data_IF_320747177084
#
_entry.id   IF_320747177084
#
_cell.length_a   1.000
_cell.length_b   1.000
_cell.length_c   1.000
_cell.angle_alpha   90.00
_cell.angle_beta   90.00
_cell.angle_gamma   90.00
#
_symmetry.space_group_name_H-M   'P 1'
#
loop_
_entity.id
_entity.type
_entity.pdbx_description
1 polymer ?
#
# COMPACT_ATOMS: atom_id res chain seq x y z
N UNK A 1 4.91 8.13 1.06
CA UNK A 1 3.98 7.82 0.85
C UNK A 1 3.91 7.76 -0.83
N UNK A 2 4.33 8.85 -1.79
CA UNK A 2 3.84 9.20 -2.57
C UNK A 2 4.42 8.04 -3.78
N UNK A 3 5.66 7.29 -3.54
CA UNK A 3 6.51 6.55 -4.09
C UNK A 3 6.11 5.01 -3.88
N UNK A 4 4.91 5.14 -3.15
CA UNK A 4 3.96 3.81 -2.98
C UNK A 4 2.55 3.57 -3.93
N UNK A 5 2.78 4.62 -4.64
CA UNK A 5 1.33 4.68 -5.42
C UNK A 5 0.61 5.69 -4.95
N UNK A 6 0.58 6.56 -3.79
CA UNK A 6 -0.75 7.40 -2.91
C UNK A 6 -0.36 8.76 -3.38
N UNK A 7 -1.58 9.65 -3.65
CA UNK A 7 -2.49 10.53 -4.02
C UNK A 7 -2.92 11.00 -2.62
N UNK A 8 -3.06 11.71 -1.93
CA UNK A 8 -2.88 12.78 -0.85
C UNK A 8 -4.27 13.38 -1.26
N UNK A 9 -5.08 13.22 -0.64
CA UNK A 9 -6.44 13.68 -0.88
C UNK A 9 -7.05 14.57 0.36
N UNK A 10 -5.86 14.88 1.02
CA UNK A 10 -6.15 16.01 2.51
C UNK A 10 -6.42 15.24 3.61
N UNK A 11 -6.59 15.52 4.87
CA UNK A 11 -6.81 15.45 6.33
C UNK A 11 -6.31 13.61 6.41
N UNK A 12 -5.27 13.35 6.06
CA UNK A 12 -4.51 12.22 6.25
C UNK A 12 -5.20 11.02 5.35
N UNK A 13 -6.17 11.46 4.21
CA UNK A 13 -6.22 10.50 3.68
C UNK A 13 -5.36 10.24 2.27
N UNK A 14 -5.35 8.78 1.98
CA UNK A 14 -4.30 8.59 0.83
C UNK A 14 -5.19 8.16 -0.33
N UNK A 15 -5.13 8.03 -1.84
CA UNK A 15 -5.68 7.06 -2.63
C UNK A 15 -4.43 6.22 -3.22
N UNK A 16 -4.68 5.32 -3.49
CA UNK A 16 -3.74 4.64 -4.76
C UNK A 16 -4.55 5.16 -6.34
N UNK A 17 -3.06 5.86 -7.07
CA UNK A 17 -3.71 6.44 -8.30
C UNK A 17 -3.96 4.96 -9.41
N UNK A 18 -3.54 4.22 -8.87
CA UNK A 18 -3.59 3.06 -9.87
C UNK A 18 -4.91 1.99 -9.52
N UNK A 19 -4.62 1.24 -8.32
CA UNK A 19 -6.58 0.36 -7.66
C UNK A 19 -7.24 1.30 -7.23
N UNK A 20 -7.11 2.44 -7.32
CA UNK A 20 -8.28 3.14 -6.62
C UNK A 20 -8.37 3.45 -4.88
N UNK A 21 -7.71 1.88 -4.23
CA UNK A 21 -8.13 2.01 -3.09
C UNK A 21 -7.35 3.24 -2.01
N UNK A 22 -8.35 3.37 -1.31
CA UNK A 22 -8.10 4.53 0.10
C UNK A 22 -7.51 3.79 1.01
N UNK A 23 -7.23 4.81 1.67
CA UNK A 23 -6.36 4.47 3.02
C UNK A 23 -5.98 5.76 4.10
N UNK A 24 -6.15 5.66 5.31
CA UNK A 24 -6.32 6.74 5.95
C UNK A 24 -5.50 6.17 7.25
N UNK A 25 -5.08 7.19 7.94
CA UNK A 25 -4.65 6.87 9.70
C UNK A 25 -3.41 6.12 9.66
N UNK A 26 -2.60 6.41 8.68
CA UNK A 26 -0.92 6.24 8.77
C UNK A 26 -0.49 6.38 9.79
N UNK A 27 0.05 5.60 10.87
CA UNK A 27 1.18 5.90 11.91
C UNK A 27 2.40 6.34 11.33
N UNK A 28 2.99 7.07 11.94
CA UNK A 28 5.08 7.60 11.73
C UNK A 28 5.79 6.38 11.52
N UNK A 29 5.13 4.90 11.79
CA UNK A 29 5.93 3.59 11.81
C UNK A 29 5.52 2.63 10.98
N UNK A 30 4.44 3.29 10.10
CA UNK A 30 3.73 2.47 9.59
C UNK A 30 4.47 2.42 7.60
N UNK A 31 4.69 1.49 7.21
CA UNK A 31 5.61 1.22 5.50
C UNK A 31 4.31 1.33 4.66
N UNK A 32 4.15 2.63 3.63
CA UNK A 32 3.70 2.30 3.01
C UNK A 32 3.45 1.82 1.63
N UNK A 33 4.91 1.31 1.50
CA UNK A 33 4.17 0.09 0.47
C UNK A 33 3.88 -1.64 1.35
N UNK A 34 3.86 -1.82 2.69
CA UNK A 34 4.06 -3.28 3.36
C UNK A 34 1.91 -2.96 3.36
N UNK A 35 1.54 -1.54 4.01
CA UNK A 35 0.24 -1.19 3.77
C UNK A 35 -0.15 -1.43 3.03
N UNK A 36 0.39 -1.35 1.91
CA UNK A 36 -0.26 -1.33 0.22
C UNK A 36 -0.58 -2.26 0.03
N UNK A 37 0.78 -3.62 0.19
CA UNK A 37 0.59 -5.02 -0.49
C UNK A 37 -0.51 -5.67 0.72
N UNK A 38 -0.87 -5.20 2.12
CA UNK A 38 -1.26 -5.98 2.66
C UNK A 38 -3.12 -5.89 2.62
N UNK A 39 -3.33 -4.50 1.94
CA UNK A 39 -4.55 -4.32 1.92
C UNK A 39 -5.23 -4.35 0.60
N UNK A 40 -4.48 -4.32 -0.29
CA UNK A 40 -4.67 -4.69 -1.44
C UNK A 40 -3.17 -5.38 -2.20
N UNK A 41 -3.47 -6.89 -2.50
CA UNK A 41 -1.91 -7.75 -2.93
C UNK A 41 -2.01 -7.85 -4.22
N UNK A 42 -3.36 -7.14 -4.97
CA UNK A 42 -3.55 -7.60 -6.12
C UNK A 42 -3.17 -6.59 -6.72
N UNK A 43 -2.89 -5.21 -6.51
CA UNK A 43 -2.80 -3.88 -7.47
C UNK A 43 -1.00 -4.55 -8.13
N UNK A 44 -1.77 -4.06 -9.29
CA UNK A 44 -0.45 -4.25 -10.34
C UNK A 44 0.75 -3.20 -10.19
N UNK A 45 0.44 -1.82 -9.71
CA UNK A 45 1.27 -1.32 -9.14
C UNK A 45 2.60 -1.74 -8.11
N UNK A 46 1.86 -2.40 -7.25
CA UNK A 46 2.88 -2.55 -6.37
C UNK A 46 3.54 -4.32 -6.52
N UNK A 47 2.66 -4.97 -7.79
CA UNK A 47 3.63 -5.97 -8.35
C UNK A 47 4.36 -5.81 -9.19
N UNK A 48 4.29 -4.67 -9.75
CA UNK A 48 5.30 -4.24 -10.92
C UNK A 48 6.38 -3.56 -9.86
N UNK A 49 6.14 -2.76 -8.74
CA UNK A 49 7.37 -1.92 -8.25
C UNK A 49 7.97 -2.75 -7.15
N UNK A 50 7.54 -3.95 -6.76
CA UNK A 50 7.96 -4.48 -5.67
C UNK A 50 7.88 -6.35 -5.71
N UNK A 51 7.43 -6.60 -7.16
CA UNK A 51 7.23 -7.89 -7.46
C UNK A 51 6.35 -8.91 -5.85
N UNK A 52 5.99 -10.50 -7.06
CA UNK A 52 4.64 -10.73 -5.92
C UNK A 52 5.23 -11.26 -4.70
N UNK A 53 6.91 -11.66 -4.94
CA UNK A 53 7.48 -12.49 -3.81
C UNK A 53 7.72 -11.32 -2.57
N UNK A 54 7.60 -10.14 -2.40
CA UNK A 54 7.34 -8.86 -2.05
C UNK A 54 5.75 -9.23 -0.93
N UNK A 55 5.07 -9.22 -2.22
CA UNK A 55 3.29 -9.07 -1.76
C UNK A 55 3.40 -10.28 -0.86
N UNK A 56 3.64 -11.34 -0.94
CA UNK A 56 3.19 -12.51 -0.45
C UNK A 56 4.09 -12.79 0.97
N UNK A 57 5.19 -12.08 0.98
CA UNK A 57 6.09 -12.00 2.15
C UNK A 57 5.21 -11.05 2.81
N UNK A 58 4.57 -9.79 2.66
CA UNK A 58 4.21 -9.25 3.50
C UNK A 58 2.83 -9.88 4.07
N UNK A 59 1.97 -10.75 3.16
CA UNK A 59 0.65 -11.65 3.25
C UNK A 59 1.16 -12.47 5.04
N UNK A 60 2.25 -12.67 4.48
CA UNK A 60 2.47 -13.97 6.03
C UNK A 60 3.16 -13.13 7.28
N UNK A 61 3.80 -11.97 7.02
CA UNK A 61 4.44 -11.13 8.45
C UNK A 61 3.32 -10.70 8.69
N UNK A 62 2.69 -9.96 8.16
CA UNK A 62 1.26 -9.22 8.82
C UNK A 62 -0.20 -9.66 8.26
N UNK A 63 -0.53 -10.57 8.89
CA UNK A 63 -2.40 -11.29 8.96
C UNK A 63 -2.78 -9.85 9.49
N UNK A 64 -3.58 -9.21 8.61
CA UNK A 64 -4.74 -8.39 8.93
C UNK A 64 -6.52 -9.68 8.91
#
# INVERSE_FOLDING_TARGET
MANAGFINLGDGKVICYYCGNRMCDFEPRDCPFEEHAAFNPLCDYIIEKRGLSYVERVLKECPR
#
